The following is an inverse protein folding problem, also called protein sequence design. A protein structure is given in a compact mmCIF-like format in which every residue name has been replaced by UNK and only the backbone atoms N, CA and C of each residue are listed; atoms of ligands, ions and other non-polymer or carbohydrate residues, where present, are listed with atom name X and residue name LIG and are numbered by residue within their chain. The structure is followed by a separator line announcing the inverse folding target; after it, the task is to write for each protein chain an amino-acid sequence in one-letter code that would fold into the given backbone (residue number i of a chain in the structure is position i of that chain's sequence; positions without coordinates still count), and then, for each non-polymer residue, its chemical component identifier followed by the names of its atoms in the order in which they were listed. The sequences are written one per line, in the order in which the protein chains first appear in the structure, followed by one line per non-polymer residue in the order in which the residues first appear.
data_IF_991004942620
#
_entry.id   IF_991004942620
#
_cell.length_a   1.000
_cell.length_b   1.000
_cell.length_c   1.000
_cell.angle_alpha   90.00
_cell.angle_beta   90.00
_cell.angle_gamma   90.00
#
_symmetry.space_group_name_H-M   'P 1'
#
loop_
_entity.id
_entity.type
_entity.pdbx_description
1 polymer ?
#
# COMPACT_ATOMS: atom_id res chain seq x y z
N UNK A 1 28.55 11.40 -19.04
CA UNK A 1 28.03 12.20 -18.23
C UNK A 1 28.92 12.45 -16.66
N UNK A 2 28.57 13.27 -16.26
CA UNK A 2 29.16 13.57 -14.88
C UNK A 2 28.83 12.57 -14.13
N UNK A 3 29.77 11.66 -13.52
CA UNK A 3 29.34 10.42 -12.37
C UNK A 3 29.11 11.08 -10.92
N UNK A 4 27.64 11.05 -10.44
CA UNK A 4 27.83 10.92 -8.84
C UNK A 4 28.15 10.47 -8.12
N UNK A 5 29.70 10.21 -7.47
CA UNK A 5 30.27 9.27 -6.96
C UNK A 5 29.76 9.61 -4.92
N UNK A 6 28.74 9.86 -4.44
CA UNK A 6 28.18 9.96 -3.88
C UNK A 6 28.11 8.49 -2.60
N UNK A 7 28.07 7.77 -2.05
CA UNK A 7 28.03 7.13 -1.42
C UNK A 7 26.76 6.59 -0.32
N UNK A 8 25.81 7.81 0.01
CA UNK A 8 24.84 8.05 0.39
C UNK A 8 23.83 8.80 -1.23
N UNK A 9 22.39 8.54 -0.88
CA UNK A 9 21.20 8.39 -2.25
C UNK A 9 20.86 9.93 -1.50
N UNK A 10 20.91 10.55 -2.81
CA UNK A 10 20.06 12.19 -2.68
C UNK A 10 18.98 12.37 -1.58
N UNK A 11 19.04 12.91 -0.51
CA UNK A 11 17.96 12.97 0.28
C UNK A 11 16.97 13.23 -0.33
N UNK A 12 15.67 12.26 0.19
CA UNK A 12 14.41 12.65 -0.15
C UNK A 12 13.62 13.96 0.45
N UNK A 13 13.39 14.81 -0.25
CA UNK A 13 12.76 16.18 0.73
C UNK A 13 10.97 15.43 0.85
N UNK A 14 11.07 16.01 3.02
CA UNK A 14 9.33 15.51 3.53
C UNK A 14 9.50 16.71 4.59
N UNK A 15 8.05 16.51 4.80
CA UNK A 15 7.34 17.20 5.78
C UNK A 15 8.31 17.17 6.63
N UNK A 16 8.41 18.07 8.14
CA UNK A 16 8.63 18.06 9.05
C UNK A 16 7.98 17.07 10.23
N UNK A 17 8.19 16.24 10.82
CA UNK A 17 7.25 15.62 11.63
C UNK A 17 6.90 15.92 12.75
N UNK A 18 6.74 17.03 13.14
CA UNK A 18 5.75 17.92 14.42
C UNK A 18 4.58 18.47 12.78
N UNK A 19 4.69 18.80 11.88
CA UNK A 19 3.79 19.73 11.05
C UNK A 19 2.84 17.97 10.62
N UNK A 20 3.86 17.01 9.97
CA UNK A 20 2.95 15.31 9.06
C UNK A 20 2.11 14.81 10.20
N UNK A 21 2.64 14.65 11.48
CA UNK A 21 1.84 13.93 12.49
C UNK A 21 0.33 14.74 12.51
N UNK A 22 0.11 15.67 12.28
CA UNK A 22 -1.34 16.77 11.95
C UNK A 22 -2.27 16.71 10.87
N UNK A 23 -1.52 15.92 9.90
CA UNK A 23 -2.11 16.32 8.84
C UNK A 23 -1.97 15.10 7.60
N UNK A 24 -2.41 14.36 6.45
CA UNK A 24 -2.86 13.45 5.57
C UNK A 24 -2.37 13.76 4.56
N UNK A 25 -1.41 14.71 4.27
CA UNK A 25 -0.83 15.15 3.12
C UNK A 25 0.42 14.35 2.66
N UNK A 26 0.86 14.44 1.37
CA UNK A 26 2.40 13.16 1.51
C UNK A 26 3.29 13.48 2.33
N UNK A 27 3.83 12.44 3.04
CA UNK A 27 4.82 13.10 3.50
C UNK A 27 6.68 12.99 2.94
N UNK A 28 6.50 12.25 1.91
CA UNK A 28 7.51 12.19 0.70
C UNK A 28 7.01 13.11 -0.17
N UNK A 29 7.73 14.16 -0.27
CA UNK A 29 7.26 15.36 -1.45
C UNK A 29 7.64 15.22 -2.86
N UNK A 30 9.00 14.47 -3.09
CA UNK A 30 9.38 13.85 -4.09
C UNK A 30 11.05 14.75 -4.53
N UNK A 31 11.09 14.09 -5.77
CA UNK A 31 12.97 15.11 -5.73
C UNK A 31 12.34 15.94 -6.99
N UNK A 32 13.09 17.23 -6.74
CA UNK A 32 13.73 18.16 -7.75
C UNK A 32 13.67 17.46 -9.59
N UNK A 33 13.99 18.21 -10.58
CA UNK A 33 14.30 18.14 -11.23
C UNK A 33 16.37 17.83 -11.18
N UNK A 34 16.75 18.66 -10.58
CA UNK A 34 18.09 18.63 -9.76
C UNK A 34 18.52 17.58 -8.96
N UNK A 35 17.72 17.51 -8.11
CA UNK A 35 17.88 15.98 -7.14
C UNK A 35 17.85 14.83 -7.82
N UNK A 36 16.85 14.52 -8.78
CA UNK A 36 16.19 13.30 -9.49
C UNK A 36 17.87 13.16 -10.38
N UNK A 37 17.95 14.52 -11.09
CA UNK A 37 19.08 13.83 -12.52
C UNK A 37 20.75 13.65 -11.40
N UNK A 38 20.83 14.49 -10.10
CA UNK A 38 21.62 14.20 -8.99
C UNK A 38 21.67 12.91 -8.47
N UNK A 39 21.19 12.18 -8.49
CA UNK A 39 20.70 10.63 -8.37
C UNK A 39 20.72 9.67 -9.30
N UNK A 40 20.52 10.26 -10.38
CA UNK A 40 20.36 9.45 -11.68
C UNK A 40 22.17 8.97 -11.95
N UNK A 41 22.39 9.82 -11.50
CA UNK A 41 24.45 9.89 -11.88
C UNK A 41 25.19 9.49 -11.38
N UNK A 42 24.78 8.68 -9.97
CA UNK A 42 24.33 7.24 -9.21
C UNK A 42 25.15 6.38 -9.85
N UNK A 43 23.79 5.87 -10.90
CA UNK A 43 23.79 4.95 -11.09
C UNK A 43 25.19 4.32 -12.62
N UNK A 44 25.84 3.38 -12.10
CA UNK A 44 27.23 2.63 -12.71
C UNK A 44 26.43 2.42 -14.00
N UNK A 45 25.64 2.19 -14.61
CA UNK A 45 25.11 1.42 -15.85
C UNK A 45 24.94 -0.12 -16.07
N UNK A 46 24.90 -0.69 -15.35
CA UNK A 46 25.80 -2.16 -14.90
C UNK A 46 25.40 -2.90 -16.10
N UNK A 47 26.59 -2.98 -16.86
CA UNK A 47 26.25 -4.22 -17.87
C UNK A 47 25.21 -5.45 -17.53
N UNK A 48 25.59 -6.00 -16.34
CA UNK A 48 24.64 -6.95 -15.89
C UNK A 48 23.72 -6.47 -14.64
N UNK A 49 22.47 -5.99 -14.86
CA UNK A 49 21.83 -4.93 -14.09
C UNK A 49 20.68 -5.99 -13.05
N UNK A 50 21.88 -6.61 -11.72
CA UNK A 50 21.14 -7.40 -10.69
C UNK A 50 19.58 -6.47 -10.04
N UNK A 51 19.17 -5.29 -10.57
CA UNK A 51 18.32 -4.25 -9.95
C UNK A 51 17.24 -4.64 -11.17
N UNK A 52 16.95 -5.19 -12.55
CA UNK A 52 15.79 -5.58 -12.99
C UNK A 52 15.83 -6.77 -12.42
N UNK A 53 16.63 -7.63 -12.79
CA UNK A 53 16.06 -9.43 -11.88
C UNK A 53 15.31 -9.06 -10.70
N UNK A 54 15.77 -7.91 -9.26
CA UNK A 54 15.22 -7.80 -8.90
C UNK A 54 13.31 -6.85 -8.24
N UNK A 55 13.27 -6.66 -10.14
CA UNK A 55 11.92 -5.91 -10.27
C UNK A 55 10.95 -7.07 -10.41
N UNK A 56 9.83 -7.34 -9.80
CA UNK A 56 9.23 -8.21 -10.56
C UNK A 56 8.55 -8.07 -11.94
N UNK A 57 7.99 -7.14 -12.40
CA UNK A 57 8.02 -6.30 -13.72
C UNK A 57 9.27 -6.81 -14.47
N UNK A 58 10.48 -6.45 -13.94
CA UNK A 58 11.19 -6.25 -14.84
C UNK A 58 11.76 -5.01 -15.68
N UNK A 59 11.56 -4.24 -14.76
CA UNK A 59 11.32 -2.74 -15.43
C UNK A 59 12.67 -2.44 -15.74
N UNK A 60 12.90 -1.66 -17.26
CA UNK A 60 14.35 -1.46 -17.64
C UNK A 60 14.93 -0.09 -16.95
N UNK A 61 15.69 -0.64 -15.88
CA UNK A 61 15.97 0.35 -14.93
C UNK A 61 16.78 0.58 -14.90
N UNK A 62 18.24 0.98 -15.70
CA UNK A 62 19.75 0.98 -16.45
C UNK A 62 19.25 2.58 -17.33
N UNK A 63 18.28 1.53 -18.59
CA UNK A 63 17.93 2.81 -19.49
C UNK A 63 17.09 4.00 -18.95
N UNK A 64 15.91 4.20 -18.55
CA UNK A 64 15.28 5.26 -17.72
C UNK A 64 16.27 5.92 -16.77
N UNK A 65 16.95 5.15 -16.18
CA UNK A 65 17.65 6.04 -14.97
C UNK A 65 18.68 7.08 -16.22
N UNK A 66 19.69 6.49 -16.99
CA UNK A 66 19.95 6.96 -18.04
C UNK A 66 19.64 8.36 -18.86
N UNK A 67 18.36 7.87 -19.04
CA UNK A 67 17.37 9.38 -19.50
C UNK A 67 17.14 9.89 -18.47
N UNK A 68 16.54 9.75 -17.26
CA UNK A 68 17.10 10.73 -16.66
C UNK A 68 18.20 11.60 -16.18
N UNK A 69 19.52 10.63 -15.90
CA UNK A 69 20.48 12.09 -16.21
C UNK A 69 20.25 12.46 -17.46
N UNK A 70 19.98 12.22 -18.64
CA UNK A 70 19.79 12.96 -19.59
C UNK A 70 19.24 14.45 -19.73
N UNK A 71 18.36 14.28 -18.25
CA UNK A 71 17.09 15.06 -18.96
C UNK A 71 16.50 14.92 -19.80
N UNK A 72 16.21 13.69 -20.49
CA UNK A 72 15.11 13.23 -21.31
C UNK A 72 13.92 12.33 -20.03
N UNK A 73 13.24 13.16 -19.67
CA UNK A 73 12.28 12.62 -18.76
C UNK A 73 11.20 11.97 -19.74
N UNK A 74 10.64 12.77 -20.47
CA UNK A 74 9.35 11.94 -21.65
C UNK A 74 10.04 10.61 -21.84
N UNK A 75 11.61 10.57 -22.34
CA UNK A 75 12.09 9.21 -22.92
C UNK A 75 11.84 8.41 -21.25
N UNK A 76 12.19 8.27 -20.46
CA UNK A 76 12.25 7.92 -19.07
C UNK A 76 11.00 7.20 -18.57
N UNK A 77 10.20 8.15 -18.97
CA UNK A 77 8.75 7.69 -18.34
C UNK A 77 8.02 6.22 -19.62
N UNK A 78 8.68 6.77 -20.75
CA UNK A 78 7.82 5.73 -21.32
C UNK A 78 8.36 4.26 -21.16
N UNK A 79 10.18 4.43 -21.22
CA UNK A 79 10.55 3.41 -20.44
C UNK A 79 9.96 2.25 -19.79
N UNK A 80 9.45 3.23 -18.92
CA UNK A 80 8.80 2.51 -17.22
C UNK A 80 7.72 1.93 -17.72
N UNK A 81 6.74 2.25 -18.77
CA UNK A 81 5.50 2.01 -18.86
C UNK A 81 5.70 0.99 -19.90
N UNK A 82 6.88 0.24 -20.60
CA UNK A 82 6.95 -0.93 -21.70
C UNK A 82 6.75 -1.94 -20.38
N UNK A 83 6.85 -2.15 -19.29
CA UNK A 83 6.37 -3.07 -18.51
C UNK A 83 5.79 -3.00 -16.96
N UNK A 84 5.47 -1.29 -16.47
CA UNK A 84 4.63 -0.92 -15.80
C UNK A 84 3.92 -0.16 -15.92
N UNK A 85 2.45 -0.47 -15.84
CA UNK A 85 1.52 -0.36 -15.94
C UNK A 85 0.97 0.97 -14.75
N UNK A 86 1.52 1.14 -13.12
CA UNK A 86 1.11 1.73 -12.22
C UNK A 86 2.86 2.17 -11.59
N UNK A 87 3.25 3.18 -12.85
CA UNK A 87 4.87 4.03 -12.07
C UNK A 87 4.58 4.54 -10.84
N UNK A 88 3.64 5.77 -11.30
CA UNK A 88 3.40 6.30 -9.72
C UNK A 88 2.96 5.77 -8.70
N UNK A 89 2.44 5.06 -8.36
CA UNK A 89 2.20 3.95 -7.51
C UNK A 89 3.14 2.86 -7.41
N UNK A 90 3.62 2.53 -7.85
CA UNK A 90 4.98 1.77 -7.81
C UNK A 90 6.39 2.50 -6.89
N UNK A 91 6.33 3.36 -7.65
CA UNK A 91 7.27 4.07 -7.28
C UNK A 91 7.28 4.73 -5.61
N UNK A 92 6.35 5.00 -5.07
CA UNK A 92 5.82 5.27 -3.81
C UNK A 92 5.90 3.88 -3.00
N UNK A 93 4.98 2.78 -3.08
CA UNK A 93 5.01 1.97 -1.97
C UNK A 93 5.34 0.38 -2.36
N UNK A 94 6.34 0.01 -3.38
CA UNK A 94 7.32 -1.10 -3.16
C UNK A 94 8.10 -0.53 -2.40
N UNK A 95 8.49 -2.26 -1.49
CA UNK A 95 9.32 -2.31 -0.97
C UNK A 95 10.89 -2.73 -1.62
N UNK A 96 11.43 -1.24 -1.75
CA UNK A 96 12.73 -1.56 -2.68
C UNK A 96 13.90 -2.40 -2.12
N UNK A 97 13.94 -2.12 -0.69
CA UNK A 97 14.81 -2.41 -0.02
C UNK A 97 15.03 -3.94 0.00
N UNK A 98 13.88 -4.66 -0.65
CA UNK A 98 13.65 -6.25 -0.30
C UNK A 98 13.42 -6.72 -2.03
N UNK A 99 13.31 -5.49 -3.17
CA UNK A 99 13.00 -5.67 -4.59
C UNK A 99 14.43 -4.94 -5.02
N UNK A 100 14.39 -4.30 -5.90
CA UNK A 100 15.38 -3.84 -6.96
C UNK A 100 16.37 -2.79 -6.21
N UNK A 101 16.38 -2.10 -5.31
CA UNK A 101 17.20 -1.63 -4.55
C UNK A 101 17.92 -2.54 -3.89
N UNK A 102 17.68 -3.66 -3.48
CA UNK A 102 18.51 -4.97 -2.74
C UNK A 102 19.60 -5.32 -3.69
N UNK A 103 19.01 -5.75 -4.97
CA UNK A 103 20.20 -6.09 -5.61
C UNK A 103 21.53 -5.09 -6.79
N UNK A 104 21.22 -3.71 -6.49
CA UNK A 104 21.46 -2.91 -6.78
C UNK A 104 23.08 -3.01 -6.34
N UNK A 105 24.32 -2.88 -7.51
CA UNK A 105 25.84 -3.05 -7.13
C UNK A 105 26.02 -2.37 -6.21
N UNK A 106 26.02 -0.82 -6.39
CA UNK A 106 26.41 0.18 -5.41
C UNK A 106 26.12 0.18 -4.16
N UNK A 107 24.72 -0.58 -3.67
CA UNK A 107 24.49 -0.87 -2.85
C UNK A 107 25.50 -2.06 -1.58
N UNK A 108 26.17 -2.69 -2.73
CA UNK A 108 27.47 -3.28 -1.64
C UNK A 108 28.61 -2.66 -0.77
N UNK A 109 28.29 -1.42 -1.48
CA UNK A 109 29.82 -0.13 -0.89
C UNK A 109 29.62 0.85 -0.05
N UNK A 110 27.82 0.94 -0.51
CA UNK A 110 27.12 2.16 -0.06
C UNK A 110 25.41 2.08 0.26
N UNK A 111 25.05 3.21 -0.10
CA UNK A 111 23.29 3.26 -0.15
C UNK A 111 22.81 2.92 -1.43
N UNK A 112 22.21 2.14 -1.82
CA UNK A 112 21.63 1.92 -3.71
C UNK A 112 20.68 3.24 -4.71
N UNK A 113 21.03 3.21 -5.83
CA UNK A 113 20.58 4.03 -6.17
C UNK A 113 19.25 4.08 -5.71
N UNK A 114 18.71 5.20 -5.68
CA UNK A 114 17.16 5.23 -5.52
C UNK A 114 15.73 5.08 -6.23
N UNK A 115 16.14 4.14 -7.40
CA UNK A 115 15.44 3.23 -7.98
C UNK A 115 14.00 3.89 -7.93
N UNK A 116 13.34 3.36 -6.36
CA UNK A 116 12.11 4.04 -6.37
C UNK A 116 11.73 5.35 -6.21
N UNK A 117 12.39 6.17 -6.13
CA UNK A 117 12.23 7.65 -5.84
C UNK A 117 12.54 8.49 -7.43
N UNK A 118 13.13 7.87 -8.38
CA UNK A 118 13.43 7.82 -9.77
C UNK A 118 12.19 7.45 -10.60
N UNK A 119 11.54 6.62 -10.47
CA UNK A 119 10.36 6.25 -11.01
C UNK A 119 9.23 6.84 -10.62
N UNK A 120 9.00 7.37 -9.53
CA UNK A 120 8.11 8.36 -8.96
C UNK A 120 8.33 9.43 -9.42
N UNK A 121 9.68 10.05 -10.14
CA UNK A 121 9.83 11.57 -10.35
C UNK A 121 9.39 11.42 -11.64
N UNK A 122 9.59 10.67 -12.34
CA UNK A 122 9.43 10.38 -13.93
C UNK A 122 8.09 10.36 -14.22
N UNK A 123 7.50 9.89 -13.34
CA UNK A 123 5.86 9.87 -13.43
C UNK A 123 5.36 10.77 -13.01
N UNK A 124 5.63 11.31 -11.84
CA UNK A 124 5.12 12.95 -11.04
C UNK A 124 5.35 14.08 -12.34
N UNK A 125 6.66 13.77 -12.74
CA UNK A 125 6.55 15.08 -14.31
C UNK A 125 5.98 14.56 -14.91
N UNK A 126 5.65 13.43 -15.69
CA UNK A 126 4.46 12.70 -16.52
C UNK A 126 3.40 13.89 -16.22
N UNK A 127 2.68 13.49 -15.20
CA UNK A 127 1.56 13.93 -14.78
C UNK A 127 1.05 15.56 -14.84
N UNK A 128 2.27 16.18 -14.44
CA UNK A 128 2.17 17.81 -13.91
C UNK A 128 2.26 18.76 -15.88
N UNK A 129 2.95 17.39 -16.83
CA UNK A 129 2.67 17.98 -18.25
C UNK A 129 1.40 17.84 -18.38
N UNK A 130 0.15 16.99 -17.97
CA UNK A 130 -1.30 16.69 -18.80
C UNK A 130 -0.35 15.31 -19.29
N UNK A 131 -1.25 14.24 -18.75
CA UNK A 131 -1.04 13.00 -19.51
C UNK A 131 -1.99 13.10 -20.78
N UNK A 132 -0.95 12.64 -21.66
CA UNK A 132 -1.45 12.43 -22.94
C UNK A 132 -2.92 11.29 -23.71
N UNK A 133 -3.29 11.72 -24.01
CA UNK A 133 -4.79 10.53 -24.40
C UNK A 133 -4.04 9.49 -25.30
N UNK A 134 -4.63 8.88 -24.46
CA UNK A 134 -3.82 7.59 -25.55
C UNK A 134 -4.53 7.07 -26.54
N UNK A 135 -3.71 6.48 -27.38
CA UNK A 135 -4.40 6.11 -28.79
C UNK A 135 -5.25 4.69 -28.56
N UNK A 136 -6.25 5.58 -28.95
CA UNK A 136 -7.78 4.03 -28.75
C UNK A 136 -7.41 2.97 -30.03
N UNK A 137 -6.83 1.29 -29.76
CA UNK A 137 -6.76 0.62 -30.72
C UNK A 137 -7.79 0.23 -31.30
N UNK A 138 -8.20 -0.41 -32.55
CA UNK A 138 -9.10 -0.93 -33.05
C UNK A 138 -9.62 -1.84 -32.10
N UNK A 139 -10.88 -1.88 -32.40
CA UNK A 139 -11.62 -2.81 -31.11
C UNK A 139 -11.83 -4.07 -32.25
N UNK A 140 -11.91 -5.22 -31.60
CA UNK A 140 -11.91 -6.91 -32.32
C UNK A 140 -13.49 -7.08 -32.07
N UNK A 141 -14.64 -6.40 -31.33
CA UNK A 141 -15.68 -6.57 -30.45
C UNK A 141 -15.75 -7.88 -30.04
N UNK A 142 -14.86 -7.80 -29.01
CA UNK A 142 -14.20 -9.44 -28.34
C UNK A 142 -15.01 -9.06 -26.56
N UNK A 143 -15.62 -9.34 -25.93
CA UNK A 143 -16.01 -8.70 -24.54
C UNK A 143 -15.05 -9.54 -23.61
N UNK A 144 -14.36 -8.68 -22.54
CA UNK A 144 -13.98 -9.56 -21.30
C UNK A 144 -14.54 -8.44 -20.14
N UNK A 145 -14.39 -9.49 -19.10
CA UNK A 145 -15.34 -8.88 -17.97
C UNK A 145 -14.00 -9.08 -16.97
N UNK A 146 -13.71 -7.63 -15.97
CA UNK A 146 -12.93 -7.84 -14.86
C UNK A 146 -13.49 -7.56 -13.60
N UNK A 147 -13.25 -8.68 -12.31
CA UNK A 147 -13.94 -8.38 -11.13
C UNK A 147 -12.89 -8.15 -10.32
N UNK A 148 -13.04 -6.86 -9.76
CA UNK A 148 -12.32 -6.05 -8.74
C UNK A 148 -11.32 -5.38 -9.66
N UNK A 149 -11.49 -3.50 -9.07
CA UNK A 149 -10.96 -2.64 -9.81
C UNK A 149 -9.14 -2.33 -8.84
N UNK A 150 -9.54 -3.78 -8.46
CA UNK A 150 -7.70 -3.01 -7.73
C UNK A 150 -7.15 -3.05 -8.78
N UNK A 151 -5.13 -2.54 -8.06
CA UNK A 151 -3.95 -2.94 -9.12
C UNK A 151 -4.24 -4.06 -9.72
N UNK A 152 -4.34 -5.43 -9.76
CA UNK A 152 -4.29 -5.97 -10.54
C UNK A 152 -5.28 -6.21 -11.77
N UNK A 153 -6.45 -5.31 -11.10
CA UNK A 153 -7.96 -5.51 -12.55
C UNK A 153 -7.68 -3.99 -13.05
N UNK A 154 -6.75 -2.96 -12.50
CA UNK A 154 -6.51 -1.91 -13.63
C UNK A 154 -5.35 -1.94 -14.66
N UNK A 155 -4.31 -3.00 -14.30
CA UNK A 155 -3.36 -3.56 -15.06
C UNK A 155 -4.17 -4.37 -16.28
N UNK A 156 -4.74 -5.11 -15.91
CA UNK A 156 -5.40 -5.99 -16.94
C UNK A 156 -5.97 -5.69 -17.17
N UNK A 157 -7.09 -4.39 -17.25
CA UNK A 157 -7.90 -3.71 -17.87
C UNK A 157 -7.05 -3.13 -19.26
N UNK A 158 -5.79 -2.24 -18.43
CA UNK A 158 -5.33 -1.43 -19.62
C UNK A 158 -4.64 -2.44 -20.53
N UNK A 159 -4.21 -3.36 -20.22
CA UNK A 159 -3.35 -4.26 -21.12
C UNK A 159 -4.13 -4.58 -22.35
N UNK A 160 -5.47 -5.64 -22.05
CA UNK A 160 -6.71 -5.43 -22.74
C UNK A 160 -7.20 -4.55 -23.71
N UNK A 161 -7.41 -3.71 -22.71
CA UNK A 161 -7.88 -2.47 -23.68
C UNK A 161 -6.99 -1.67 -24.74
N UNK A 162 -5.59 -1.81 -24.33
CA UNK A 162 -4.58 -1.76 -25.79
C UNK A 162 -4.18 -2.39 -26.93
N UNK A 163 -4.91 -3.95 -26.51
CA UNK A 163 -5.16 -5.05 -27.59
C UNK A 163 -6.31 -4.98 -28.16
N UNK A 164 -7.33 -3.85 -28.10
CA UNK A 164 -8.48 -3.98 -28.79
C UNK A 164 -9.74 -4.77 -28.36
N UNK A 165 -9.66 -5.11 -27.16
CA UNK A 165 -10.72 -5.96 -26.48
C UNK A 165 -12.02 -4.95 -25.71
N UNK A 166 -13.05 -5.45 -25.39
CA UNK A 166 -14.24 -4.27 -24.98
C UNK A 166 -14.12 -4.64 -23.75
N UNK A 167 -13.81 -4.36 -22.07
CA UNK A 167 -13.09 -4.50 -20.94
C UNK A 167 -14.38 -3.74 -20.56
N UNK A 168 -15.18 -4.84 -19.56
CA UNK A 168 -15.64 -4.12 -18.31
C UNK A 168 -15.37 -4.11 -16.65
N UNK A 169 -14.94 -3.26 -16.32
CA UNK A 169 -14.58 -3.85 -14.79
C UNK A 169 -15.65 -3.36 -13.76
N UNK A 170 -15.80 -4.76 -12.73
CA UNK A 170 -16.97 -5.27 -11.79
C UNK A 170 -16.52 -4.58 -10.27
N UNK A 171 -16.54 -3.34 -9.62
CA UNK A 171 -16.18 -2.87 -8.63
C UNK A 171 -17.21 -3.21 -7.76
N UNK A 172 -16.85 -3.98 -6.20
CA UNK A 172 -18.12 -3.94 -5.18
C UNK A 172 -18.31 -2.69 -4.71
N UNK A 173 -17.09 -2.12 -4.51
CA UNK A 173 -17.40 0.04 -3.64
C UNK A 173 -17.40 0.66 -4.56
N UNK A 174 -17.70 1.89 -4.19
CA UNK A 174 -18.31 2.84 -4.54
C UNK A 174 -17.56 4.08 -5.10
N UNK A 175 -15.99 3.43 -5.38
CA UNK A 175 -14.43 3.96 -5.95
C UNK A 175 -14.00 2.51 -6.39
N UNK A 176 -13.33 2.75 -7.72
CA UNK A 176 -12.58 2.21 -8.29
C UNK A 176 -10.93 2.33 -7.45
N UNK A 177 -10.18 1.31 -7.35
CA UNK A 177 -9.06 1.21 -7.11
C UNK A 177 -8.29 0.41 -5.69
N UNK A 178 -9.14 -0.63 -5.36
CA UNK A 178 -8.82 -1.23 -4.38
C UNK A 178 -8.25 -0.69 -2.83
N UNK A 179 -6.88 -1.89 -2.72
CA UNK A 179 -6.47 -1.35 -1.51
C UNK A 179 -5.33 0.34 -2.01
N UNK A 180 -5.36 0.90 -2.92
CA UNK A 180 -4.77 1.75 -3.17
C UNK A 180 -5.62 3.21 -2.76
N UNK A 181 -7.26 2.69 -2.75
CA UNK A 181 -7.90 4.04 -1.88
C UNK A 181 -8.01 4.09 -0.82
N UNK A 182 -9.21 2.63 -0.11
CA UNK A 182 -9.64 2.48 1.06
C UNK A 182 -8.24 1.76 2.02
N UNK A 183 -7.29 1.28 1.60
CA UNK A 183 -6.09 1.12 2.52
C UNK A 183 -4.93 1.69 2.20
N UNK A 184 -4.18 2.24 1.45
CA UNK A 184 -3.06 2.73 1.45
C UNK A 184 -3.34 4.49 1.97
N UNK A 185 -2.77 5.16 2.98
CA UNK A 185 -3.62 6.39 3.29
C UNK A 185 -3.04 7.26 2.33
N UNK A 186 -3.52 8.72 2.67
CA UNK A 186 -3.15 10.22 1.01
C UNK A 186 -1.82 10.30 1.75
N UNK A 187 -1.29 10.02 3.15
CA UNK A 187 0.31 10.36 3.62
C UNK A 187 0.95 9.24 2.88
N UNK A 188 0.96 8.71 2.34
CA UNK A 188 1.80 8.22 1.53
C UNK A 188 1.23 7.77 -0.13
N UNK A 189 -0.12 7.54 -0.39
CA UNK A 189 -0.46 7.43 -1.66
C UNK A 189 -1.68 8.70 -1.99
N UNK A 190 -1.50 9.78 -2.24
CA UNK A 190 -1.99 10.52 -2.92
C UNK A 190 -3.33 10.09 -4.18
N UNK A 191 -4.62 10.52 -3.40
CA UNK A 191 -5.72 9.46 -4.16
C UNK A 191 -5.83 9.96 -5.39
N UNK A 192 -5.94 11.29 -5.75
CA UNK A 192 -5.82 11.99 -7.32
C UNK A 192 -4.88 11.18 -8.11
N UNK A 193 -3.55 10.58 -7.26
CA UNK A 193 -3.00 9.73 -8.37
C UNK A 193 -3.85 8.54 -8.94
N UNK A 194 -4.45 7.88 -7.96
CA UNK A 194 -5.22 6.81 -8.09
C UNK A 194 -6.25 7.02 -8.91
N UNK A 195 -6.75 8.24 -8.93
CA UNK A 195 -8.05 8.52 -9.41
C UNK A 195 -7.39 9.31 -11.48
N UNK A 196 -6.43 9.48 -11.32
CA UNK A 196 -6.09 9.64 -12.33
C UNK A 196 -5.63 8.53 -13.50
N UNK A 197 -4.62 7.53 -12.58
CA UNK A 197 -4.72 6.14 -13.21
C UNK A 197 -5.72 5.42 -13.97
N UNK A 198 -7.30 5.35 -12.85
CA UNK A 198 -8.21 5.30 -13.44
C UNK A 198 -9.07 5.90 -14.67
N UNK A 199 -8.95 7.09 -14.60
CA UNK A 199 -9.38 8.04 -15.67
C UNK A 199 -8.54 7.70 -16.60
N UNK A 200 -7.78 7.14 -17.32
CA UNK A 200 -6.63 7.22 -18.02
C UNK A 200 -7.06 5.73 -18.53
N UNK A 201 -7.04 4.55 -17.96
CA UNK A 201 -8.04 3.73 -18.38
C UNK A 201 -9.27 3.61 -18.69
N UNK A 202 -10.06 4.49 -18.26
CA UNK A 202 -11.20 5.05 -18.95
C UNK A 202 -11.19 5.70 -19.85
N UNK A 203 -10.51 6.69 -20.73
CA UNK A 203 -9.69 6.81 -21.38
C UNK A 203 -9.39 6.01 -22.78
N UNK A 204 -8.61 4.88 -22.07
CA UNK A 204 -8.69 3.53 -23.60
C UNK A 204 -10.06 2.83 -23.57
N UNK A 205 -11.23 3.66 -23.19
CA UNK A 205 -12.69 2.87 -23.16
C UNK A 205 -12.84 1.64 -22.34
N UNK A 206 -12.20 1.52 -21.47
CA UNK A 206 -12.82 0.80 -20.41
C UNK A 206 -13.76 0.98 -19.45
N UNK A 207 -14.96 0.05 -19.95
CA UNK A 207 -16.44 0.57 -18.84
C UNK A 207 -15.84 0.32 -17.59
N UNK A 208 -15.83 0.94 -16.00
CA UNK A 208 -16.22 0.51 -14.64
C UNK A 208 -17.54 0.81 -14.21
N UNK A 209 -17.76 -0.24 -13.46
CA UNK A 209 -18.99 -0.52 -12.72
C UNK A 209 -19.06 -0.78 -11.54
N UNK A 210 -19.21 0.68 -10.66
CA UNK A 210 -19.05 0.67 -8.96
C UNK A 210 -20.60 -0.49 -8.79
N UNK A 211 -20.00 -0.34 -7.46
CA UNK A 211 -21.70 -1.25 -6.40
C UNK A 211 -21.93 -2.36 -6.98
N UNK A 212 -21.25 -2.75 -7.50
CA UNK A 212 -21.09 -4.40 -8.35
C UNK A 212 -20.75 -5.50 -7.55
N UNK A 213 -21.57 -6.00 -6.33
CA UNK A 213 -20.83 -7.06 -5.48
C UNK A 213 -21.08 -8.17 -6.34
N UNK A 214 -20.23 -8.99 -6.96
CA UNK A 214 -20.25 -10.12 -7.75
C UNK A 214 -20.14 -11.32 -6.91
N UNK A 215 -21.38 -12.22 -7.11
CA UNK A 215 -21.86 -13.23 -6.54
C UNK A 215 -23.01 -12.62 -5.66
N UNK A 216 -23.52 -11.83 -5.77
CA UNK A 216 -24.48 -10.96 -5.23
C UNK A 216 -25.54 -10.16 -6.38
N UNK A 217 -25.08 -9.45 -7.13
CA UNK A 217 -25.40 -8.84 -8.06
C UNK A 217 -25.90 -9.65 -9.37
N UNK A 218 -24.45 -10.05 -9.44
CA UNK A 218 -24.41 -10.87 -10.70
C UNK A 218 -23.21 -11.99 -10.32
N UNK A 219 -23.60 -13.21 -11.25
CA UNK A 219 -22.57 -14.27 -11.17
C UNK A 219 -21.49 -14.41 -11.89
N UNK A 220 -20.57 -14.98 -12.40
CA UNK A 220 -19.89 -15.64 -13.16
C UNK A 220 -20.74 -16.12 -14.27
N UNK A 221 -21.43 -16.97 -14.21
CA UNK A 221 -22.16 -17.16 -15.43
C UNK A 221 -23.65 -16.16 -15.91
N UNK A 222 -24.11 -15.63 -15.20
CA UNK A 222 -24.65 -14.61 -15.97
C UNK A 222 -23.52 -13.91 -16.55
N UNK A 223 -22.43 -13.49 -16.43
CA UNK A 223 -21.03 -12.61 -17.53
C UNK A 223 -21.14 -13.31 -18.93
N UNK A 224 -21.19 -14.86 -18.93
CA UNK A 224 -21.15 -15.68 -19.85
C UNK A 224 -22.61 -15.60 -20.53
N UNK A 225 -23.18 -15.24 -19.78
CA UNK A 225 -25.00 -14.89 -20.66
C UNK A 225 -24.81 -13.80 -21.38
N UNK A 226 -24.29 -12.62 -20.45
CA UNK A 226 -24.57 -11.36 -21.13
C UNK A 226 -23.01 -10.92 -22.28
N UNK A 227 -22.72 -12.12 -22.70
CA UNK A 227 -21.96 -12.72 -23.46
C UNK A 227 -20.68 -12.01 -23.75
N UNK A 228 -19.98 -11.94 -22.33
CA UNK A 228 -18.47 -11.84 -22.01
C UNK A 228 -17.34 -13.27 -22.64
N UNK A 229 -16.25 -13.17 -23.06
CA UNK A 229 -15.99 -14.43 -23.74
C UNK A 229 -14.97 -15.03 -22.66
N UNK A 230 -14.21 -13.55 -21.57
CA UNK A 230 -13.50 -14.26 -20.55
C UNK A 230 -13.55 -13.48 -19.52
N UNK A 231 -13.59 -13.96 -18.09
CA UNK A 231 -13.51 -13.36 -16.51
C UNK A 231 -12.48 -13.56 -16.14
N UNK A 232 -11.81 -12.11 -15.50
CA UNK A 232 -10.52 -12.37 -15.00
C UNK A 232 -10.85 -11.98 -13.26
N UNK A 233 -10.31 -12.51 -12.45
CA UNK A 233 -10.93 -12.31 -10.98
C UNK A 233 -9.51 -11.47 -10.48
N UNK A 234 -9.55 -10.07 -10.22
CA UNK A 234 -8.70 -9.44 -9.27
C UNK A 234 -9.27 -8.64 -7.87
N UNK A 235 -10.20 -10.07 -7.19
CA UNK A 235 -10.44 -8.98 -5.81
C UNK A 235 -9.78 -9.23 -4.76
N UNK A 236 -8.82 -9.64 -4.52
CA UNK A 236 -7.97 -9.49 -3.92
C UNK A 236 -8.06 -10.47 -2.45
N UNK A 237 -7.51 -10.01 -1.21
CA UNK A 237 -7.70 -10.75 0.19
C UNK A 237 -8.42 -9.86 1.21
N UNK A 238 -9.57 -9.22 1.16
CA UNK A 238 -10.11 -8.20 1.49
C UNK A 238 -10.74 -8.55 3.13
N UNK A 239 -10.90 -10.16 3.54
CA UNK A 239 -11.60 -10.12 4.96
C UNK A 239 -10.30 -9.96 5.95
N UNK A 240 -10.58 -9.62 6.93
CA UNK A 240 -10.14 -9.04 8.05
C UNK A 240 -9.87 -10.36 8.95
N UNK A 241 -9.11 -10.93 9.73
CA UNK A 241 -8.56 -12.07 10.46
C UNK A 241 -8.22 -11.16 12.17
N UNK A 242 -9.13 -11.68 12.76
CA UNK A 242 -9.14 -11.36 14.36
C UNK A 242 -8.34 -12.43 15.22
N UNK A 243 -7.40 -12.27 16.26
CA UNK A 243 -6.77 -13.47 17.16
C UNK A 243 -7.71 -14.09 17.65
N UNK A 244 -8.87 -14.21 17.87
CA UNK A 244 -9.49 -15.00 18.84
C UNK A 244 -9.54 -14.82 20.25
N UNK A 245 -9.18 -13.98 20.67
CA UNK A 245 -8.58 -13.47 21.75
C UNK A 245 -10.00 -12.93 22.80
N UNK A 246 -10.52 -12.90 24.26
CA UNK A 246 -11.30 -12.37 25.11
C UNK A 246 -11.27 -11.12 24.79
N UNK A 247 -12.79 -10.32 24.75
CA UNK A 247 -12.72 -8.62 24.67
C UNK A 247 -12.84 -8.01 23.24
N UNK A 248 -12.53 -9.33 22.48
CA UNK A 248 -12.11 -8.32 20.65
C UNK A 248 -13.55 -7.92 20.01
N UNK A 249 -14.59 -7.72 21.04
CA UNK A 249 -16.27 -7.32 20.47
C UNK A 249 -16.26 -6.12 21.39
N UNK A 250 -15.70 -5.65 22.21
CA UNK A 250 -15.58 -4.45 22.63
C UNK A 250 -15.76 -2.72 21.75
N UNK A 251 -16.22 -2.18 22.13
CA UNK A 251 -16.52 -0.81 21.53
C UNK A 251 -14.97 -0.13 21.62
N UNK A 252 -14.70 0.32 20.05
CA UNK A 252 -13.47 0.80 20.25
C UNK A 252 -12.18 -0.03 19.54
N UNK A 253 -12.91 -1.36 19.66
CA UNK A 253 -11.88 -2.51 18.90
C UNK A 253 -12.58 -2.49 17.45
N UNK A 254 -11.39 -2.34 16.59
CA UNK A 254 -11.39 -1.69 15.09
C UNK A 254 -10.57 -3.12 14.56
N UNK A 255 -11.03 -4.07 13.34
CA UNK A 255 -10.14 -4.33 12.22
C UNK A 255 -9.26 -3.06 11.63
N UNK A 256 -8.02 -3.34 10.94
CA UNK A 256 -7.34 -2.29 10.39
C UNK A 256 -8.14 -1.75 9.22
N UNK A 257 -8.57 -2.82 8.48
CA UNK A 257 -9.50 -2.58 7.45
C UNK A 257 -10.69 -1.57 7.70
N UNK A 258 -11.11 -1.99 8.36
CA UNK A 258 -12.92 -0.72 9.28
C UNK A 258 -11.91 0.32 9.34
N UNK A 259 -11.04 0.36 10.26
CA UNK A 259 -10.19 1.82 10.75
C UNK A 259 -9.78 2.27 9.80
N UNK A 260 -9.02 1.77 8.87
CA UNK A 260 -8.51 2.54 7.62
C UNK A 260 -9.53 2.71 6.06
N UNK A 261 -10.57 1.88 6.34
CA UNK A 261 -11.43 2.15 5.27
C UNK A 261 -12.41 3.29 5.79
N UNK A 262 -12.65 3.92 7.25
CA UNK A 262 -12.89 5.07 7.67
C UNK A 262 -12.31 6.08 7.53
N UNK A 263 -11.18 5.84 7.64
CA UNK A 263 -10.31 6.96 6.89
C UNK A 263 -10.08 7.61 5.57
N UNK A 264 -9.80 6.58 5.11
CA UNK A 264 -9.43 6.80 3.65
C UNK A 264 -10.60 7.18 2.67
N UNK A 265 -11.60 6.00 2.52
CA UNK A 265 -12.06 5.75 1.92
C UNK A 265 -13.48 7.00 2.21
N UNK A 266 -14.22 7.32 3.51
CA UNK A 266 -14.94 7.37 3.94
C UNK A 266 -14.53 8.92 4.23
N UNK A 267 -13.40 9.46 4.48
CA UNK A 267 -12.78 10.20 4.86
C UNK A 267 -13.15 11.06 6.07
N UNK A 268 -13.24 9.98 7.12
CA UNK A 268 -13.41 10.25 8.77
C UNK A 268 -12.30 11.48 9.28
N UNK A 269 -11.41 11.29 9.16
CA UNK A 269 -10.78 12.62 9.14
C UNK A 269 -10.92 14.29 9.37
N UNK A 270 -11.73 14.43 8.26
CA UNK A 270 -12.97 15.24 8.05
C UNK A 270 -14.28 15.67 8.42
N UNK A 271 -14.37 14.63 9.40
CA UNK A 271 -15.65 14.58 10.51
C UNK A 271 -15.49 16.17 10.72
N UNK A 272 -17.39 16.44 11.26
CA UNK A 272 -18.27 16.78 10.51
C UNK A 272 -18.71 17.58 8.54
N UNK A 273 -17.44 17.34 7.98
CA UNK A 273 -17.87 17.96 6.73
C UNK A 273 -17.79 15.90 6.17
N UNK A 274 -17.56 15.81 6.48
CA UNK A 274 -17.85 13.89 5.76
C UNK A 274 -19.11 13.06 6.67
N UNK A 275 -20.13 12.23 6.28
CA UNK A 275 -20.72 12.11 7.38
C UNK A 275 -20.48 10.77 7.90
N UNK A 276 -19.29 9.81 7.67
CA UNK A 276 -19.11 9.17 8.39
C UNK A 276 -17.93 9.54 9.55
N UNK A 277 -18.91 9.31 10.65
CA UNK A 277 -17.66 9.32 11.87
C UNK A 277 -16.69 7.85 12.18
N UNK A 278 -15.46 8.47 13.27
CA UNK A 278 -14.33 7.63 13.36
C UNK A 278 -14.12 8.04 15.07
N UNK A 279 -14.18 7.23 16.02
CA UNK A 279 -13.51 7.34 17.27
C UNK A 279 -12.06 6.86 17.65
N UNK A 280 -11.33 7.79 18.13
CA UNK A 280 -9.87 7.43 18.45
C UNK A 280 -9.92 8.00 19.41
N UNK A 281 -8.89 6.92 20.64
CA UNK A 281 -8.95 7.42 22.13
C UNK A 281 -7.41 8.22 22.13
N UNK A 282 -7.39 8.49 23.26
CA UNK A 282 -6.31 9.28 23.67
C UNK A 282 -4.73 8.48 23.50
N UNK A 283 -5.10 7.07 23.69
CA UNK A 283 -4.38 5.84 24.00
C UNK A 283 -4.63 4.90 23.23
N UNK A 284 -3.71 4.89 21.78
CA UNK A 284 -4.34 3.53 20.74
C UNK A 284 -2.68 2.92 20.58
N UNK A 285 -3.79 1.35 20.50
CA UNK A 285 -2.73 0.01 20.53
C UNK A 285 -3.16 -0.09 18.75
N UNK A 286 -2.25 -0.39 18.49
CA UNK A 286 -2.19 -1.05 16.77
C UNK A 286 -1.49 -2.84 16.52
N UNK A 287 -2.16 -3.53 16.77
CA UNK A 287 -1.65 -4.85 16.92
C UNK A 287 -0.99 -5.43 15.17
N UNK A 288 0.04 -5.46 15.19
CA UNK A 288 0.90 -6.15 14.10
C UNK A 288 2.35 -5.37 14.03
N UNK A 289 2.68 -6.11 12.53
CA UNK A 289 4.05 -5.21 12.52
C UNK A 289 4.22 -4.81 10.86
N UNK A 290 3.25 -4.94 10.28
CA UNK A 290 3.14 -5.10 8.71
C UNK A 290 2.95 -3.01 8.50
N UNK A 291 3.12 -2.95 6.94
CA UNK A 291 2.31 -1.46 6.22
C UNK A 291 1.29 -1.17 6.81
N UNK A 292 0.49 -2.41 6.63
CA UNK A 292 -0.96 -1.96 7.54
C UNK A 292 -0.98 -1.08 9.01
N UNK A 293 -0.35 -2.35 9.78
CA UNK A 293 -0.21 -1.38 11.31
C UNK A 293 0.59 -0.40 11.03
N UNK A 294 1.74 -0.03 10.40
CA UNK A 294 2.15 1.36 10.23
C UNK A 294 0.83 2.50 9.71
N UNK A 295 0.37 2.00 8.60
CA UNK A 295 -0.72 2.95 8.42
C UNK A 295 -1.81 3.43 9.62
N UNK A 296 -2.16 1.80 9.90
CA UNK A 296 -3.51 2.40 11.09
C UNK A 296 -2.56 3.20 12.39
N UNK A 297 -1.89 3.09 13.00
CA UNK A 297 -0.73 3.85 13.89
C UNK A 297 -0.57 4.97 13.45
N UNK A 298 0.16 4.89 12.14
CA UNK A 298 -0.06 6.71 11.85
C UNK A 298 -0.99 7.38 11.39
N UNK A 299 -1.67 6.94 11.01
CA UNK A 299 -3.38 7.64 10.69
C UNK A 299 -3.85 7.54 12.03
N UNK A 300 -3.57 6.52 13.64
CA UNK A 300 -4.34 7.24 14.56
C UNK A 300 -3.78 8.37 14.98
N UNK A 301 -2.25 8.46 15.10
CA UNK A 301 -1.88 9.86 15.65
C UNK A 301 -2.22 11.42 14.67
N UNK A 302 -3.01 10.76 13.56
CA UNK A 302 -3.34 12.11 13.09
C UNK A 302 -4.56 12.79 13.17
N UNK A 303 -5.51 11.48 13.76
CA UNK A 303 -6.55 11.34 14.48
C UNK A 303 -6.80 12.09 15.71
N UNK A 304 -5.56 12.34 16.40
CA UNK A 304 -5.17 13.54 17.93
C UNK A 304 -5.10 12.21 18.51
N UNK A 305 -4.86 11.45 18.23
CA UNK A 305 -4.17 10.35 19.76
C UNK A 305 -3.02 11.00 20.31
N UNK A 306 -3.20 11.02 21.52
CA UNK A 306 -1.57 11.53 22.42
C UNK A 306 -0.51 10.10 22.14
N UNK A 307 -0.79 9.25 22.42
CA UNK A 307 0.20 8.02 22.44
C UNK A 307 -0.45 7.15 21.69
N UNK A 308 0.56 6.51 20.65
CA UNK A 308 0.07 5.61 19.80
C UNK A 308 1.44 4.45 19.88
N UNK A 309 0.78 3.03 20.45
CA UNK A 309 1.53 1.86 20.29
C UNK A 309 1.58 1.12 19.10
N UNK A 310 2.71 0.36 18.33
CA UNK A 310 2.73 -0.91 17.61
C UNK A 310 3.07 -1.68 18.65
N UNK A 311 1.78 -2.82 18.60
CA UNK A 311 2.49 -4.35 19.88
C UNK A 311 2.67 -5.22 18.61
N UNK A 312 4.11 -5.65 19.09
CA UNK A 312 4.49 -6.64 17.68
C UNK A 312 4.84 -7.50 18.17
N UNK A 313 4.76 -9.22 17.91
CA UNK A 313 5.39 -10.04 18.92
C UNK A 313 6.43 -10.62 18.13
N UNK A 314 7.10 -10.06 17.69
CA UNK A 314 8.36 -10.36 17.14
C UNK A 314 9.26 -9.08 17.44
N UNK A 315 10.72 -8.74 16.89
CA UNK A 315 11.81 -7.71 16.87
C UNK A 315 11.40 -7.47 16.35
N UNK A 316 12.22 -5.84 15.94
CA UNK A 316 12.48 -5.07 14.67
C UNK A 316 12.99 -5.39 13.67
N UNK A 317 13.85 -6.44 13.76
CA UNK A 317 14.48 -6.82 12.48
C UNK A 317 13.67 -8.16 11.69
N UNK A 318 12.52 -8.63 12.53
CA UNK A 318 11.44 -9.85 11.46
C UNK A 318 10.53 -8.79 11.02
N UNK A 319 10.15 -7.54 11.19
CA UNK A 319 9.32 -6.58 11.06
C UNK A 319 9.17 -6.56 9.44
N UNK A 320 7.84 -6.94 8.68
CA UNK A 320 7.45 -6.50 7.89
C UNK A 320 7.26 -5.29 7.25
N UNK A 321 7.29 -4.30 7.33
CA UNK A 321 6.77 -2.76 7.13
C UNK A 321 8.06 -2.44 6.16
N UNK A 322 7.52 -1.81 5.27
CA UNK A 322 8.71 -1.02 4.45
C UNK A 322 9.60 -0.48 5.41
N UNK A 323 11.11 0.20 4.99
CA UNK A 323 11.71 0.36 6.41
C UNK A 323 11.27 1.86 6.25
N UNK A 324 11.22 2.82 5.00
CA UNK A 324 10.82 4.44 4.95
C UNK A 324 9.61 4.38 5.53
N UNK A 325 8.62 3.59 6.06
CA UNK A 325 7.29 3.94 6.65
C UNK A 325 7.49 3.74 7.93
N UNK A 326 8.39 2.53 8.56
CA UNK A 326 8.71 2.45 10.00
C UNK A 326 9.77 3.59 10.21
N UNK A 327 10.51 4.09 9.71
CA UNK A 327 11.52 5.42 10.27
C UNK A 327 10.54 6.55 10.42
N UNK A 328 9.41 6.62 9.76
CA UNK A 328 8.48 7.85 9.35
C UNK A 328 7.36 7.88 10.88
N UNK A 329 7.28 6.57 11.18
CA UNK A 329 6.34 6.05 12.22
C UNK A 329 7.31 6.78 13.79
N UNK A 330 8.70 6.21 13.36
CA UNK A 330 9.34 6.76 14.81
C UNK A 330 9.24 7.87 15.03
N UNK A 331 9.74 8.37 13.69
CA UNK A 331 9.91 10.40 13.81
C UNK A 331 8.54 10.55 13.92
N UNK A 332 7.64 10.59 14.11
CA UNK A 332 6.18 10.89 13.98
C UNK A 332 5.86 11.09 15.33
N UNK A 333 6.42 10.11 16.35
CA UNK A 333 6.18 9.43 17.88
C UNK A 333 5.31 8.45 17.88
N UNK A 334 5.52 7.37 17.04
CA UNK A 334 5.08 5.88 17.35
C UNK A 334 5.94 4.97 18.06
N UNK A 335 5.66 4.76 19.61
CA UNK A 335 6.15 3.74 19.87
C UNK A 335 6.09 2.52 19.96
N UNK A 336 6.92 1.61 20.44
CA UNK A 336 7.18 -0.08 19.27
C UNK A 336 6.92 -0.56 20.54
N UNK A 337 6.13 -1.60 20.78
CA UNK A 337 6.31 -2.75 21.78
C UNK A 337 6.46 -4.23 21.14
N UNK A 338 7.84 -4.16 21.11
CA UNK A 338 8.79 -5.47 20.75
C UNK A 338 8.15 -6.53 21.54
N UNK A 339 8.55 -7.89 20.29
CA UNK A 339 7.81 -9.06 21.52
C UNK A 339 6.80 -8.95 22.61
N UNK A 340 6.16 -8.28 22.02
CA UNK A 340 4.82 -8.25 23.20
C UNK A 340 3.38 -8.77 22.36
N UNK A 341 2.58 -9.63 22.76
CA UNK A 341 1.21 -10.29 22.20
C UNK A 341 0.41 -9.86 23.08
N UNK A 342 -0.95 -9.86 22.48
CA UNK A 342 -2.29 -9.37 23.51
C UNK A 342 -2.57 -11.01 23.60
N UNK A 343 -3.56 -10.69 24.87
CA UNK A 343 -4.00 -12.01 25.41
C UNK A 343 -5.61 -12.14 25.62
N UNK A 344 -5.85 -10.47 26.14
CA UNK A 344 -6.81 -10.70 26.28
C UNK A 344 -7.71 -8.80 26.02
N UNK A 345 -8.52 -8.34 25.69
CA UNK A 345 -8.84 -7.05 25.52
C UNK A 345 -9.91 -7.07 26.78
N UNK A 346 -9.39 -5.47 27.50
CA UNK A 346 -10.32 -5.35 29.20
C UNK A 346 -11.44 -4.20 28.29
N UNK A 347 -12.23 -4.28 28.93
CA UNK A 347 -13.63 -3.14 28.81
C UNK A 347 -13.97 -3.11 30.13
N UNK A 348 -14.13 -1.58 29.97
CA UNK A 348 -15.44 -0.82 31.30
C UNK A 348 -16.79 -1.26 31.13
N UNK A 349 -17.68 -1.08 32.47
CA UNK A 349 -18.54 -1.73 32.93
C UNK A 349 -19.93 -1.11 31.25
N UNK A 350 -19.49 -0.38 30.63
CA UNK A 350 -20.12 0.10 29.40
C UNK A 350 -19.62 -0.53 28.32
N UNK A 351 -19.09 -1.67 28.30
CA UNK A 351 -17.96 -2.74 27.40
C UNK A 351 -17.04 -1.23 26.28
N UNK A 352 -16.12 -0.31 26.60
CA UNK A 352 -15.68 0.43 25.69
C UNK A 352 -14.12 0.13 26.71
N UNK A 353 -13.21 -0.10 25.71
CA UNK A 353 -11.86 -0.23 25.78
C UNK A 353 -11.40 0.39 26.91
N UNK A 354 -10.39 -0.14 27.75
CA UNK A 354 -9.67 0.54 29.50
C UNK A 354 -8.37 0.20 28.72
N UNK A 355 -8.03 -1.43 28.58
CA UNK A 355 -6.37 -1.55 28.30
C UNK A 355 -6.47 -3.35 27.71
N UNK A 356 -5.34 -3.15 27.63
CA UNK A 356 -4.89 -4.82 26.98
C UNK A 356 -4.31 -5.26 27.38
N UNK A 357 -4.61 -7.01 28.04
CA UNK A 357 -3.25 -7.63 28.68
C UNK A 357 -2.60 -7.78 27.38
N UNK A 358 -1.41 -8.02 27.94
CA UNK A 358 -0.03 -8.65 27.07
C UNK A 358 0.29 -9.52 27.79
N UNK A 359 1.59 -10.50 26.69
CA UNK A 359 2.08 -11.16 27.05
C UNK A 359 3.48 -10.96 26.53
N UNK A 360 4.93 -10.75 26.93
CA UNK A 360 6.05 -10.93 26.82
C UNK A 360 6.74 -12.05 25.76
N UNK A 361 7.13 -12.17 24.66
CA UNK A 361 7.60 -13.35 24.12
C UNK A 361 9.07 -12.94 23.90
N UNK A 362 9.48 -14.24 23.05
CA UNK A 362 10.98 -14.30 23.23
C UNK A 362 11.06 -14.87 21.89
N UNK A 363 12.32 -15.00 21.17
CA UNK A 363 12.99 -15.26 19.93
C UNK A 363 13.14 -16.87 20.04
N UNK A 364 12.33 -17.81 19.28
CA UNK A 364 12.95 -18.99 19.22
C UNK A 364 13.76 -19.25 17.58
N UNK A 365 13.09 -20.29 16.88
CA UNK A 365 13.83 -20.74 16.17
C UNK A 365 13.07 -20.23 14.67
N UNK A 366 13.78 -20.02 13.60
CA UNK A 366 13.28 -19.85 12.44
C UNK A 366 11.95 -20.50 11.83
N UNK A 367 10.60 -20.20 11.39
CA UNK A 367 9.41 -19.99 11.16
C UNK A 367 10.20 -20.11 9.24
N UNK A 368 8.97 -20.89 8.57
CA UNK A 368 8.88 -21.32 7.15
C UNK A 368 9.28 -19.99 6.28
N UNK A 369 8.80 -18.64 6.66
CA UNK A 369 8.99 -17.74 6.54
C UNK A 369 10.69 -16.67 6.38
N UNK A 370 11.30 -17.81 7.35
CA UNK A 370 12.83 -17.51 7.53
C UNK A 370 12.68 -16.53 8.81
N UNK A 371 11.94 -16.12 9.48
CA UNK A 371 11.59 -15.49 10.77
C UNK A 371 11.56 -15.95 11.87
N UNK A 372 12.09 -15.96 12.90
CA UNK A 372 12.66 -16.35 14.12
C UNK A 372 10.69 -16.25 14.87
N UNK A 373 10.39 -17.43 15.55
CA UNK A 373 9.08 -17.85 15.51
C UNK A 373 9.08 -16.52 17.36
N UNK A 374 7.58 -16.39 18.00
CA UNK A 374 7.83 -15.87 18.92
C UNK A 374 7.32 -16.90 19.95
N UNK A 375 7.83 -17.20 21.14
CA UNK A 375 7.54 -18.04 22.12
C UNK A 375 7.18 -17.39 22.99
N UNK A 376 5.55 -17.86 24.26
CA UNK A 376 5.67 -16.61 24.97
C UNK A 376 6.40 -16.78 26.53
N UNK A 377 6.71 -15.74 27.30
CA UNK A 377 7.28 -15.73 28.55
C UNK A 377 6.35 -16.11 29.27
N UNK A 378 6.26 -17.34 30.20
CA UNK A 378 4.71 -17.34 31.12
C UNK A 378 5.33 -16.52 32.07
N UNK A 379 4.16 -16.09 32.46
CA UNK A 379 3.82 -15.10 34.01
C UNK A 379 4.67 -13.80 33.85
N UNK A 380 4.82 -13.44 32.55
CA UNK A 380 5.18 -12.02 32.01
C UNK A 380 4.07 -11.08 31.41
N UNK A 381 2.63 -11.48 32.24
CA UNK A 381 1.56 -10.96 31.67
C UNK A 381 1.66 -9.25 32.48
N UNK A 382 1.31 -8.02 31.70
CA UNK A 382 1.32 -7.21 32.30
C UNK A 382 0.17 -6.49 31.00
N UNK A 383 -0.60 -5.63 32.10
CA UNK A 383 -1.78 -4.40 31.28
C UNK A 383 -1.11 -3.50 31.01
N UNK A 384 -1.47 -2.89 29.49
CA UNK A 384 -1.39 -1.70 28.97
C UNK A 384 -2.71 -1.08 28.62
N UNK A 385 -2.08 0.46 29.62
CA UNK A 385 -3.79 1.37 29.95
C UNK A 385 -4.07 1.74 28.11
N UNK A 386 -4.92 1.58 27.47
CA UNK A 386 -5.42 2.16 26.03
C UNK A 386 -7.04 2.01 25.69
N UNK A 387 -7.28 2.76 25.07
CA UNK A 387 -8.85 3.50 24.67
C UNK A 387 -9.23 3.46 23.28
N UNK A 388 -7.99 2.34 22.63
CA UNK A 388 -8.66 1.99 20.86
C UNK A 388 -7.63 0.87 20.92
N UNK A 389 -8.28 -0.20 20.23
CA UNK A 389 -7.85 -0.96 19.63
C UNK A 389 -7.45 -1.15 18.11
N UNK A 390 -6.66 -1.31 17.33
CA UNK A 390 -6.47 -1.55 15.68
C UNK A 390 -5.87 -2.70 15.69
N UNK A 391 -6.59 -4.04 15.02
CA UNK A 391 -6.04 -5.17 14.88
C UNK A 391 -5.68 -5.16 13.22
N UNK A 392 -4.32 -5.82 13.16
CA UNK A 392 -3.34 -5.30 11.76
C UNK A 392 -2.75 -6.68 11.81
N UNK A 393 -3.34 -7.64 11.81
CA UNK A 393 -2.40 -9.06 11.85
C UNK A 393 -2.77 -10.13 10.71
N UNK A 394 -3.44 -9.33 9.49
CA UNK A 394 -3.32 -9.61 8.08
C UNK A 394 -5.06 -9.81 7.66
N UNK A 395 -5.21 -10.06 6.14
CA UNK A 395 -6.45 -10.56 5.43
C UNK A 395 -5.72 -11.80 4.92
N UNK A 396 -7.51 -12.46 4.62
CA UNK A 396 -7.48 -13.31 3.40
C UNK A 396 -8.47 -13.14 2.42
N UNK A 397 -8.89 -14.26 1.71
CA UNK A 397 -9.42 -14.01 0.39
C UNK A 397 -11.09 -14.01 1.21
N UNK A 398 -11.89 -13.57 0.28
CA UNK A 398 -13.61 -13.37 0.61
C UNK A 398 -13.96 -14.71 -0.42
N UNK A 399 -14.71 -15.54 0.57
CA UNK A 399 -15.23 -16.55 -0.04
C UNK A 399 -17.06 -16.38 -0.99
N UNK A 400 -17.15 -15.37 -1.19
CA UNK A 400 -18.37 -14.76 -1.46
C UNK A 400 -18.28 -14.88 -3.53
N UNK A 401 -17.46 -15.24 -3.62
CA UNK A 401 -17.00 -15.39 -5.23
C UNK A 401 -17.38 -16.91 -5.87
N UNK A 402 -16.68 -17.49 -4.63
CA UNK A 402 -16.29 -19.37 -4.76
C UNK A 402 -17.42 -20.17 -4.02
N UNK A 403 -18.63 -19.94 -2.92
CA UNK A 403 -19.13 -20.17 -2.34
C UNK A 403 -20.17 -20.74 -2.97
N UNK A 404 -20.71 -22.06 -3.58
CA UNK A 404 -21.72 -22.06 -4.40
C UNK A 404 -22.96 -21.45 -3.65
N UNK A 405 -23.61 -20.75 -4.05
CA UNK A 405 -25.04 -20.34 -3.46
C UNK A 405 -25.96 -21.87 -3.13
N UNK A 406 -25.50 -22.23 -1.75
CA UNK A 406 -26.74 -23.01 -1.07
C UNK A 406 -27.82 -23.02 -1.66
N UNK A 407 -27.95 -23.71 -2.30
CA UNK A 407 -29.46 -24.09 -2.97
C UNK A 407 -30.26 -24.16 -1.37
#
# INVERSE_FOLDING_TARGET
MPLNRSKKKTPMPTQKPEVRRRNFNEVALGYSEEEAVSEAQRCLQCKKPGCVEGCPVQVQIPQFIKRIAERDFEGAIKIIKETNSLPAICGRVCPQETQCEKNCVLGKVGEPVAIGRLERFAADWERAKGIHPPVIPKKLGKKVAIIGSGPAGLACAGDLAKLGYDVTIFEALHKPGGVLVYGIPEFRLPKIIVEQEVEFIQQLGVEIKTNMVMGKVLTIDDLFEMGYEAVFIGTGAGLPKFMGIPGENYLDVYSANEFLTRINLMKAYSFPNTDTPIKVGKKVAVIGGGNVAMDAARSAIRMGADEVHIVYRRSEEEMPARKEEFENAKEEGIIFDFLTNPVRIIGNENGWVKGIECIRMELGEPDASGRRRPVPIMGSEFIMDVETVVIAIGTGPNPLLTKPLKA
#
